data_IF_242677977959
#
_entry.id   IF_242677977959
#
_cell.length_a   1.000
_cell.length_b   1.000
_cell.length_c   1.000
_cell.angle_alpha   90.00
_cell.angle_beta   90.00
_cell.angle_gamma   90.00
#
_symmetry.space_group_name_H-M   'P 1'
#
loop_
_entity.id
_entity.type
_entity.pdbx_description
1 polymer ?
#
# COMPACT_ATOMS: atom_id res chain seq x y z
N UNK A 1 -6.45 45.68 -5.17
CA UNK A 1 -4.94 45.74 -5.57
C UNK A 1 -3.76 46.06 -4.23
N UNK A 2 -3.42 44.84 -3.36
CA UNK A 2 -2.63 45.24 -2.19
C UNK A 2 -1.36 44.45 -2.97
N UNK A 3 -0.38 44.97 -3.01
CA UNK A 3 1.05 44.31 -2.82
C UNK A 3 1.89 44.23 -1.71
N UNK A 4 2.46 43.21 -0.96
CA UNK A 4 2.93 42.61 -0.05
C UNK A 4 3.48 43.36 0.78
N UNK A 5 3.86 44.02 1.65
CA UNK A 5 4.86 43.98 2.68
C UNK A 5 5.85 42.92 3.14
N UNK A 6 6.86 42.93 3.09
CA UNK A 6 7.54 41.37 3.54
C UNK A 6 7.07 41.04 5.37
N UNK A 7 7.07 39.68 5.34
CA UNK A 7 7.09 38.89 6.39
C UNK A 7 7.93 37.85 6.23
N UNK A 8 9.12 37.46 6.67
CA UNK A 8 9.98 36.25 6.71
C UNK A 8 9.25 34.78 6.74
N UNK A 9 9.90 34.32 5.67
CA UNK A 9 9.13 32.44 6.12
C UNK A 9 8.21 32.30 6.63
N UNK A 10 6.81 32.45 5.90
CA UNK A 10 5.66 31.62 6.10
C UNK A 10 5.27 30.54 4.70
N UNK A 11 6.27 29.81 4.71
CA UNK A 11 5.89 28.88 3.72
C UNK A 11 4.74 28.07 4.57
N UNK A 12 3.63 28.64 3.97
CA UNK A 12 2.16 27.72 4.83
C UNK A 12 1.97 26.61 4.11
N UNK A 13 2.77 25.23 4.40
CA UNK A 13 2.47 24.09 4.85
C UNK A 13 1.50 23.63 4.47
N UNK A 14 1.02 23.15 3.47
CA UNK A 14 -0.14 22.47 3.75
C UNK A 14 0.54 20.95 3.98
N UNK A 15 0.53 20.53 5.03
CA UNK A 15 0.44 19.33 5.45
C UNK A 15 -0.50 18.13 4.77
N UNK A 16 -0.08 17.42 3.89
CA UNK A 16 -1.43 16.40 2.89
C UNK A 16 -1.04 15.53 4.47
N UNK A 17 -1.91 14.74 4.95
CA UNK A 17 -1.90 14.02 5.47
C UNK A 17 -2.67 12.55 4.56
N UNK A 18 -1.65 11.95 3.63
CA UNK A 18 -2.31 11.29 3.01
C UNK A 18 -2.15 9.77 3.77
N UNK A 19 -3.09 10.29 5.10
CA UNK A 19 -3.35 8.88 5.85
C UNK A 19 -4.03 7.73 5.20
N UNK A 20 -4.13 7.24 3.77
CA UNK A 20 -4.01 5.89 3.18
C UNK A 20 -3.02 5.23 2.87
N UNK A 21 -2.09 4.92 4.09
CA UNK A 21 -1.07 3.86 3.97
C UNK A 21 -1.90 2.65 3.18
N UNK A 22 -1.19 2.50 2.40
CA UNK A 22 -1.22 1.57 1.29
C UNK A 22 -0.65 0.10 2.48
N UNK A 23 -1.49 -0.39 3.30
CA UNK A 23 -0.89 -1.52 4.17
C UNK A 23 -0.48 -2.78 3.09
N UNK A 24 0.94 -3.13 3.00
CA UNK A 24 1.65 -4.31 2.40
C UNK A 24 1.06 -5.48 2.67
N UNK A 25 0.38 -6.43 1.86
CA UNK A 25 -0.22 -7.63 2.31
C UNK A 25 -1.67 -7.24 2.44
N UNK A 26 -2.18 -6.20 3.33
CA UNK A 26 -3.50 -6.15 3.58
C UNK A 26 -4.32 -6.31 1.94
N UNK A 27 -5.11 -6.87 1.88
CA UNK A 27 -5.31 -7.33 0.15
C UNK A 27 -7.62 -6.82 0.51
N UNK A 28 -7.56 -6.62 1.47
CA UNK A 28 -9.11 -5.96 1.59
C UNK A 28 -9.17 -4.77 2.75
N UNK A 29 -8.09 -4.32 2.87
CA UNK A 29 -8.23 -3.04 3.97
C UNK A 29 -8.60 -2.97 4.91
N UNK A 30 -8.88 -4.35 5.76
CA UNK A 30 -9.37 -4.90 7.14
C UNK A 30 -8.44 -4.20 8.55
N UNK A 31 -6.98 -4.43 7.70
CA UNK A 31 -5.81 -3.92 9.07
C UNK A 31 -5.06 -5.52 9.56
N UNK A 32 -5.50 -5.98 9.30
CA UNK A 32 -5.18 -8.02 9.60
C UNK A 32 -4.47 -8.75 8.58
N UNK A 33 -3.59 -9.19 8.37
CA UNK A 33 -2.47 -9.92 7.64
C UNK A 33 -3.70 -11.33 7.85
N UNK A 34 -4.14 -11.91 7.35
CA UNK A 34 -4.85 -12.95 7.60
C UNK A 34 -5.05 -14.01 6.51
N UNK A 35 -5.70 -15.24 6.02
CA UNK A 35 -5.40 -15.99 5.11
C UNK A 35 -6.11 -15.48 3.92
N UNK A 36 -7.28 -15.10 4.33
CA UNK A 36 -8.33 -13.78 3.42
C UNK A 36 -7.56 -12.84 2.54
N UNK A 37 -6.81 -12.37 2.90
CA UNK A 37 -5.38 -11.52 1.91
C UNK A 37 -4.53 -12.68 0.87
N UNK A 38 -4.36 -13.58 1.69
CA UNK A 38 -3.87 -14.67 0.74
C UNK A 38 -5.22 -15.11 -0.13
N UNK A 39 -6.49 -15.34 -0.32
CA UNK A 39 -6.96 -15.54 -1.33
C UNK A 39 -7.37 -14.70 -2.27
N UNK A 40 -7.52 -13.66 -1.52
CA UNK A 40 -7.66 -12.12 -2.99
C UNK A 40 -6.31 -12.13 -3.60
N UNK A 41 -5.30 -12.21 -3.12
CA UNK A 41 -3.55 -11.76 -4.08
C UNK A 41 -3.67 -13.22 -5.15
N UNK A 42 -4.23 -14.50 -4.47
CA UNK A 42 -4.71 -15.49 -5.10
C UNK A 42 -5.46 -14.92 -6.74
N UNK A 43 -6.47 -14.18 -6.29
CA UNK A 43 -7.42 -14.11 -7.41
C UNK A 43 -7.29 -13.58 -8.44
N UNK A 44 -6.11 -12.23 -7.88
CA UNK A 44 -5.80 -11.01 -8.56
C UNK A 44 -4.69 -11.38 -9.33
N UNK A 45 -3.79 -12.64 -8.85
CA UNK A 45 -2.74 -13.30 -9.86
C UNK A 45 -3.77 -14.15 -11.06
N UNK A 46 -4.52 -14.93 -10.72
CA UNK A 46 -5.51 -15.71 -12.01
C UNK A 46 -5.77 -15.28 -12.54
N UNK A 47 -6.47 -13.48 -11.97
CA UNK A 47 -6.55 -12.50 -13.41
C UNK A 47 -6.27 -11.97 -13.91
N UNK A 48 -4.68 -12.08 -13.67
CA UNK A 48 -3.82 -11.11 -14.38
C UNK A 48 -4.04 -9.48 -13.88
N UNK A 49 -4.82 -9.29 -12.70
CA UNK A 49 -5.55 -8.16 -12.14
C UNK A 49 -3.87 -7.76 -11.36
N UNK A 50 -3.41 -6.04 -11.72
CA UNK A 50 -2.10 -6.01 -10.93
C UNK A 50 -2.58 -4.37 -10.25
N UNK A 51 -4.04 -4.46 -10.29
CA UNK A 51 -4.14 -2.97 -9.90
C UNK A 51 -4.15 -2.59 -8.39
N UNK A 52 -3.69 -3.89 -7.48
CA UNK A 52 -3.27 -3.84 -6.33
C UNK A 52 -1.87 -3.68 -5.91
N UNK A 53 -1.14 -2.46 -5.79
CA UNK A 53 0.04 -2.24 -5.12
C UNK A 53 0.26 -2.84 -4.22
N UNK A 54 -0.63 -3.31 -3.08
CA UNK A 54 -0.70 -3.86 -2.09
C UNK A 54 0.34 -5.47 -2.04
N UNK A 55 0.01 -6.11 -3.52
CA UNK A 55 0.07 -7.53 -3.68
C UNK A 55 1.54 -7.83 -4.17
N UNK A 56 2.55 -6.50 -4.21
CA UNK A 56 4.02 -6.94 -4.81
C UNK A 56 4.74 -6.92 -3.49
N UNK A 57 4.37 -7.96 -2.84
CA UNK A 57 4.98 -8.36 -1.14
C UNK A 57 6.77 -8.76 -1.40
N UNK A 58 6.93 -8.90 -2.18
CA UNK A 58 8.60 -9.37 -2.19
C UNK A 58 9.77 -7.70 -2.98
N UNK A 59 8.43 -7.10 -3.63
CA UNK A 59 9.19 -5.50 -3.77
C UNK A 59 9.86 -5.58 -5.37
N UNK A 60 9.74 -6.96 -5.97
CA UNK A 60 10.46 -7.22 -7.20
C UNK A 60 9.91 -6.60 -8.84
N UNK A 61 8.87 -6.23 -8.15
CA UNK A 61 7.84 -5.56 -9.45
C UNK A 61 6.62 -6.45 -10.31
N UNK A 62 6.68 -7.58 -9.70
CA UNK A 62 5.78 -8.71 -10.39
C UNK A 62 5.12 -8.97 -9.25
N UNK A 63 3.87 -8.92 -9.53
CA UNK A 63 3.08 -9.68 -8.36
C UNK A 63 2.74 -11.06 -8.92
N UNK A 64 3.14 -12.21 -8.67
CA UNK A 64 3.03 -13.39 -8.82
C UNK A 64 3.42 -14.51 -7.84
N UNK A 65 3.22 -15.63 -7.74
CA UNK A 65 3.38 -16.58 -6.99
C UNK A 65 4.80 -16.68 -5.48
N UNK A 66 5.58 -15.85 -6.21
CA UNK A 66 6.49 -15.55 -4.74
C UNK A 66 5.90 -14.31 -3.92
N UNK A 67 5.20 -13.51 -4.12
CA UNK A 67 4.05 -12.56 -3.13
C UNK A 67 3.20 -13.43 -2.29
N UNK A 68 2.33 -14.70 -3.14
CA UNK A 68 1.91 -15.45 -1.85
C UNK A 68 2.45 -16.12 -1.03
N UNK A 69 4.08 -16.76 -1.45
CA UNK A 69 4.75 -17.08 -0.28
C UNK A 69 5.05 -16.35 0.27
N UNK A 70 5.38 -15.08 0.23
CA UNK A 70 6.05 -14.12 1.01
C UNK A 70 5.04 -13.40 1.73
N UNK A 71 3.93 -13.49 1.84
CA UNK A 71 2.20 -13.18 2.10
C UNK A 71 2.06 -14.65 3.47
N UNK A 72 2.28 -15.33 3.42
CA UNK A 72 2.12 -16.89 3.89
C UNK A 72 3.22 -16.68 5.28
N UNK A 73 4.22 -16.39 4.53
CA UNK A 73 5.57 -16.12 6.09
C UNK A 73 5.21 -15.03 6.85
N UNK A 74 4.71 -14.00 6.52
CA UNK A 74 3.96 -13.07 7.03
C UNK A 74 3.47 -13.42 7.99
N UNK A 75 2.18 -14.60 7.34
CA UNK A 75 1.08 -14.37 8.58
C UNK A 75 1.01 -15.81 9.61
N UNK A 76 2.31 -16.39 9.35
CA UNK A 76 2.24 -17.34 10.13
C UNK A 76 3.78 -17.24 10.87
N UNK A 77 4.48 -15.72 10.69
CA UNK A 77 4.99 -15.04 11.81
C UNK A 77 4.53 -14.43 12.60
N UNK A 78 3.44 -13.74 12.62
CA UNK A 78 2.51 -13.00 13.43
C UNK A 78 1.69 -13.74 14.70
#
# INVERSE_FOLDING_TARGET
>A
KVYPFHSSERLQSFQFNLHGSISLGDMNSDGALNVLDIVILANLILTNNQSNPSGDINQDGNQDILDIVSLVNLVLND
#
